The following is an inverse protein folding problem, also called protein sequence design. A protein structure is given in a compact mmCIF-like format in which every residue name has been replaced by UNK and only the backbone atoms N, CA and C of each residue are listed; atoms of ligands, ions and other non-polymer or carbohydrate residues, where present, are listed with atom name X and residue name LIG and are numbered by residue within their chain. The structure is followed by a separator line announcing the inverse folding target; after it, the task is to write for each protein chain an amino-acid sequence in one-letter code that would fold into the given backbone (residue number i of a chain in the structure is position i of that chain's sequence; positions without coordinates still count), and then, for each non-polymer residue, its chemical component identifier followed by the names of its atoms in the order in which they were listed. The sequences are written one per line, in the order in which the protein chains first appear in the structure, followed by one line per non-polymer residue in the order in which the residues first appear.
data_IF_619209854682
#
_entry.id   IF_619209854682
#
_cell.length_a   1.000
_cell.length_b   1.000
_cell.length_c   1.000
_cell.angle_alpha   90.00
_cell.angle_beta   90.00
_cell.angle_gamma   90.00
#
_symmetry.space_group_name_H-M   'P 1'
#
loop_
_entity.id
_entity.type
_entity.pdbx_description
1 polymer ?
#
# COMPACT_ATOMS: atom_id res chain seq x y z
N UNK A 1 -14.19 -15.08 15.35
CA UNK A 1 -15.21 -14.20 15.06
C UNK A 1 -14.71 -12.82 15.59
N UNK A 2 -14.07 -12.69 16.64
CA UNK A 2 -13.42 -11.30 17.99
C UNK A 2 -12.73 -10.85 16.91
N UNK A 3 -11.45 -11.72 16.33
CA UNK A 3 -10.55 -11.50 15.81
C UNK A 3 -10.72 -10.54 14.55
N UNK A 4 -11.99 -10.54 13.85
CA UNK A 4 -11.86 -9.77 12.70
C UNK A 4 -12.38 -7.97 13.11
N UNK A 5 -12.98 -8.10 14.51
CA UNK A 5 -12.84 -7.01 14.72
C UNK A 5 -11.98 -6.18 15.77
N UNK A 6 -10.94 -6.94 15.76
CA UNK A 6 -9.42 -5.96 16.30
C UNK A 6 -8.78 -5.22 14.76
N UNK A 7 -9.14 -5.47 14.07
CA UNK A 7 -8.65 -5.33 12.88
C UNK A 7 -9.37 -5.16 11.61
N UNK A 8 -9.30 -3.81 10.57
CA UNK A 8 -9.97 -3.72 9.81
C UNK A 8 -9.01 -2.39 8.29
N UNK A 9 -9.34 -3.20 7.41
CA UNK A 9 -9.21 -2.46 6.20
C UNK A 9 -9.92 -2.06 4.99
N UNK A 10 -9.47 -1.94 4.32
CA UNK A 10 -10.25 -1.40 2.68
C UNK A 10 -9.42 -1.23 1.78
N UNK A 11 -9.74 -2.18 0.66
CA UNK A 11 -8.95 -2.07 -0.47
C UNK A 11 -9.69 -1.40 -1.45
N UNK A 12 -9.12 -0.80 -2.79
CA UNK A 12 -9.43 -0.10 -3.38
C UNK A 12 -8.55 -0.33 -4.82
N UNK A 13 -9.12 0.46 -5.68
CA UNK A 13 -8.49 0.94 -6.82
C UNK A 13 -8.23 2.52 -7.47
N UNK A 14 -7.48 2.89 -7.04
CA UNK A 14 -7.34 4.23 -6.61
C UNK A 14 -6.51 4.44 -8.21
N UNK A 15 -6.12 5.83 -8.84
CA UNK A 15 -5.12 6.52 -9.91
C UNK A 15 -4.61 7.15 -9.01
N UNK A 16 -2.93 6.63 -9.56
CA UNK A 16 -1.75 7.53 -8.75
C UNK A 16 -1.06 8.16 -9.97
N UNK A 17 -1.02 9.92 -9.44
CA UNK A 17 -0.51 10.46 -10.09
C UNK A 17 0.81 10.66 -9.62
N UNK A 18 1.63 10.87 -10.49
CA UNK A 18 3.41 11.07 -10.41
C UNK A 18 3.74 12.07 -10.48
N UNK A 19 4.88 12.49 -8.96
CA UNK A 19 5.48 13.79 -9.10
C UNK A 19 6.55 14.07 -10.37
N UNK A 20 6.44 15.50 -10.78
CA UNK A 20 7.16 15.76 -11.55
C UNK A 20 8.43 15.53 -11.62
N UNK A 21 8.64 15.36 -10.21
CA UNK A 21 10.34 14.83 -9.73
C UNK A 21 10.85 13.75 -10.12
N UNK A 22 9.83 12.61 -10.24
CA UNK A 22 9.85 11.01 -10.32
C UNK A 22 10.68 10.54 -11.58
N UNK A 23 11.89 9.96 -11.24
CA UNK A 23 12.54 9.50 -12.86
C UNK A 23 11.64 8.53 -13.63
N UNK A 24 11.76 8.49 -15.09
CA UNK A 24 11.13 7.71 -16.17
C UNK A 24 11.40 6.72 -15.73
N UNK A 25 12.89 6.29 -15.33
CA UNK A 25 13.22 4.96 -15.05
C UNK A 25 12.09 4.06 -13.73
N UNK A 26 12.02 5.08 -12.62
CA UNK A 26 11.12 4.76 -11.54
C UNK A 26 9.66 4.53 -11.96
N UNK A 27 8.92 5.28 -12.62
CA UNK A 27 7.57 5.34 -13.37
C UNK A 27 7.82 3.91 -14.59
N UNK A 28 8.15 3.88 -15.55
CA UNK A 28 8.53 2.49 -15.76
C UNK A 28 8.16 1.23 -15.39
N UNK A 29 9.47 1.19 -14.23
CA UNK A 29 8.99 0.27 -13.61
C UNK A 29 7.79 0.20 -12.17
N UNK A 30 7.15 1.12 -12.08
CA UNK A 30 5.89 1.19 -10.97
C UNK A 30 4.79 0.84 -11.85
N UNK A 31 4.72 0.90 -13.66
CA UNK A 31 3.56 1.24 -14.32
C UNK A 31 3.84 0.04 -15.23
N UNK A 32 5.23 -0.78 -15.45
CA UNK A 32 5.57 -2.12 -16.34
C UNK A 32 5.85 -1.68 -17.72
N UNK A 33 5.20 -0.53 -18.34
CA UNK A 33 4.92 -0.74 -19.77
C UNK A 33 5.63 0.72 -20.23
N UNK A 34 5.06 1.92 -19.87
CA UNK A 34 5.66 2.97 -20.07
C UNK A 34 6.21 3.89 -19.22
N UNK A 35 7.07 4.99 -18.89
CA UNK A 35 7.96 5.83 -18.54
C UNK A 35 7.71 7.11 -19.12
N UNK A 36 6.27 7.16 -20.21
CA UNK A 36 5.89 8.49 -19.86
C UNK A 36 4.20 8.82 -19.85
N UNK A 37 4.05 7.62 -18.67
CA UNK A 37 2.63 8.07 -18.25
C UNK A 37 2.67 8.93 -17.06
N UNK A 38 1.57 9.97 -16.75
CA UNK A 38 1.49 10.76 -15.85
C UNK A 38 0.56 10.19 -14.68
N UNK A 39 0.00 8.79 -14.92
CA UNK A 39 -0.23 8.22 -14.02
C UNK A 39 -0.70 6.48 -14.40
N UNK A 40 -1.17 5.88 -13.24
CA UNK A 40 -1.04 4.34 -13.16
C UNK A 40 -2.19 4.26 -12.43
N UNK A 41 -2.90 2.94 -12.13
CA UNK A 41 -3.86 2.44 -11.24
C UNK A 41 -3.22 1.62 -10.61
N UNK A 42 -3.49 1.79 -9.30
CA UNK A 42 -2.48 0.75 -8.04
C UNK A 42 -3.96 0.48 -6.91
N UNK A 43 -3.57 -0.41 -6.12
CA UNK A 43 -4.51 -1.00 -5.09
C UNK A 43 -3.73 0.10 -3.63
N UNK A 44 -5.15 1.12 -3.20
CA UNK A 44 -4.71 1.44 -2.37
C UNK A 44 -5.55 0.61 -1.20
N UNK A 45 -4.44 0.66 0.01
CA UNK A 45 -4.61 0.13 1.34
C UNK A 45 -5.10 0.89 2.15
N UNK A 46 -6.12 1.24 2.63
CA UNK A 46 -6.43 2.12 2.95
C UNK A 46 -6.89 1.62 4.86
N UNK A 47 -7.53 2.44 5.57
CA UNK A 47 -8.02 2.21 6.91
C UNK A 47 -7.11 0.96 7.45
N UNK A 48 -5.41 0.83 7.56
CA UNK A 48 -5.60 -0.48 8.49
C UNK A 48 -5.31 -0.20 10.02
N UNK A 49 -6.45 0.28 10.54
CA UNK A 49 -6.46 0.20 11.88
C UNK A 49 -6.42 -0.67 13.12
N UNK A 50 -6.18 -0.92 13.92
CA UNK A 50 -6.00 -1.41 15.32
C UNK A 50 -7.42 -1.46 16.59
N UNK A 51 -8.18 -2.06 16.14
CA UNK A 51 -9.21 -1.66 17.46
C UNK A 51 -8.42 -1.01 18.66
N UNK A 52 -8.54 -0.13 19.51
CA UNK A 52 -7.75 0.09 20.81
C UNK A 52 -8.07 -0.14 21.84
N UNK A 53 -8.87 -1.15 21.76
CA UNK A 53 -9.61 -1.70 23.05
C UNK A 53 -8.77 -3.25 22.69
N UNK A 54 -8.07 -3.85 21.84
CA UNK A 54 -7.32 -5.04 21.75
C UNK A 54 -6.21 -4.51 20.97
N UNK A 55 -5.51 -3.37 21.30
CA UNK A 55 -3.77 -3.35 20.72
C UNK A 55 -3.19 -4.23 20.98
N UNK A 56 -2.88 -4.86 21.85
CA UNK A 56 -2.08 -5.48 22.27
C UNK A 56 -2.07 -7.60 21.55
N UNK A 57 -3.07 -7.80 20.85
CA UNK A 57 -3.51 -9.19 20.66
C UNK A 57 -3.23 -9.42 19.07
N UNK A 58 -3.05 -8.41 18.50
CA UNK A 58 -2.72 -8.57 16.79
C UNK A 58 -1.52 -7.69 16.70
N UNK A 59 -0.48 -8.06 15.48
CA UNK A 59 0.56 -7.23 15.57
C UNK A 59 -0.02 -7.30 13.87
N UNK A 60 -0.17 -5.98 13.38
CA UNK A 60 -0.30 -4.90 11.88
C UNK A 60 0.62 -6.19 10.81
N UNK A 61 1.66 -6.57 11.15
CA UNK A 61 2.25 -7.52 10.59
C UNK A 61 1.90 -8.74 9.96
N UNK A 62 0.99 -9.47 10.90
CA UNK A 62 0.05 -10.45 10.90
C UNK A 62 -1.05 -9.92 9.75
N UNK A 63 -1.30 -9.19 9.51
CA UNK A 63 -2.83 -9.02 8.93
C UNK A 63 -2.27 -8.07 7.68
N UNK A 64 -1.24 -7.59 7.60
CA UNK A 64 -0.57 -7.42 6.39
C UNK A 64 -0.48 -9.00 5.39
N UNK A 65 0.40 -9.87 6.24
CA UNK A 65 0.77 -10.90 5.47
C UNK A 65 -0.25 -12.12 5.51
N UNK A 66 -1.36 -12.02 6.59
CA UNK A 66 -2.01 -13.57 6.85
C UNK A 66 -3.59 -12.82 5.42
N UNK A 67 -3.85 -11.60 5.82
CA UNK A 67 -5.07 -10.98 4.94
C UNK A 67 -4.82 -10.12 3.91
N UNK A 68 -4.27 -8.80 4.38
CA UNK A 68 -4.56 -8.35 2.84
C UNK A 68 -3.64 -8.63 1.81
N UNK A 69 -2.57 -9.12 1.83
CA UNK A 69 -0.96 -9.73 0.54
C UNK A 69 -1.78 -10.74 -0.19
N UNK A 70 -2.29 -11.77 0.61
CA UNK A 70 -2.65 -13.07 0.30
C UNK A 70 -4.43 -12.34 -0.93
N UNK A 71 -5.01 -11.35 -0.30
CA UNK A 71 -6.23 -10.99 -1.03
C UNK A 71 -6.15 -10.24 -2.18
N UNK A 72 -5.00 -8.92 -2.15
CA UNK A 72 -4.60 -8.83 -3.62
C UNK A 72 -3.73 -9.48 -4.20
N UNK A 73 -3.05 -10.63 -3.92
CA UNK A 73 -2.49 -11.61 -4.50
C UNK A 73 -3.43 -11.93 -5.67
N UNK A 74 -4.99 -11.98 -4.96
CA UNK A 74 -5.78 -13.03 -6.43
C UNK A 74 -6.75 -12.02 -6.82
N UNK A 75 -6.35 -10.77 -6.29
CA UNK A 75 -7.09 -9.79 -7.29
C UNK A 75 -6.16 -9.65 -8.47
N UNK A 76 -5.20 -9.36 -8.11
CA UNK A 76 -4.07 -9.42 -9.33
C UNK A 76 -4.49 -10.82 -10.39
N UNK A 77 -4.84 -11.73 -10.19
CA UNK A 77 -4.97 -12.81 -11.07
C UNK A 77 -6.05 -12.00 -12.26
N UNK A 78 -7.48 -11.57 -11.69
CA UNK A 78 -8.37 -11.03 -12.02
C UNK A 78 -7.66 -9.52 -12.52
N UNK A 79 -7.52 -9.03 -12.41
CA UNK A 79 -7.66 -7.33 -12.39
C UNK A 79 -6.64 -7.36 -12.98
N UNK A 80 -4.98 -7.71 -12.93
CA UNK A 80 -3.97 -7.05 -13.06
C UNK A 80 -3.68 -6.05 -11.97
N UNK A 81 -2.52 -5.79 -12.53
CA UNK A 81 -1.41 -4.30 -11.40
C UNK A 81 -0.22 -4.98 -10.64
N UNK A 82 0.47 -3.64 -10.49
CA UNK A 82 1.91 -4.09 -10.28
C UNK A 82 2.23 -3.94 -8.43
N UNK A 83 1.69 -3.34 -7.78
CA UNK A 83 1.92 -2.36 -6.37
C UNK A 83 0.50 -1.98 -6.15
N UNK A 84 0.78 -2.06 -4.39
CA UNK A 84 -0.15 -1.58 -3.42
C UNK A 84 0.69 0.15 -2.94
N UNK A 85 -0.07 0.95 -2.89
CA UNK A 85 -0.08 2.40 -2.20
C UNK A 85 -0.84 2.25 -1.04
N UNK A 86 0.31 2.88 0.07
CA UNK A 86 -0.40 3.55 0.85
C UNK A 86 0.06 4.73 1.40
N UNK A 87 -1.12 5.27 1.89
CA UNK A 87 -1.17 6.41 2.56
C UNK A 87 -0.68 6.94 3.77
N UNK A 88 0.11 7.83 4.08
CA UNK A 88 0.11 7.67 5.86
C UNK A 88 0.58 9.54 6.14
N UNK A 89 0.34 9.25 7.82
CA UNK A 89 1.15 10.52 8.39
C UNK A 89 2.62 10.68 8.25
N UNK A 90 3.26 11.59 8.31
CA UNK A 90 4.97 11.30 8.60
C UNK A 90 5.11 12.10 9.39
N UNK A 91 5.25 9.84 9.96
CA UNK A 91 5.51 9.92 11.28
C UNK A 91 5.90 8.72 11.11
N UNK A 92 7.53 8.67 11.60
CA UNK A 92 8.63 8.01 12.12
C UNK A 92 7.78 6.12 12.00
N UNK A 93 7.10 6.28 13.40
CA UNK A 93 6.31 4.59 13.37
C UNK A 93 5.99 4.32 12.37
N UNK A 94 5.15 5.00 11.74
CA UNK A 94 4.15 4.63 10.36
C UNK A 94 5.29 4.57 9.09
N UNK A 95 5.79 5.29 9.09
CA UNK A 95 6.70 5.06 7.77
C UNK A 95 8.15 3.49 8.08
N UNK A 96 8.14 3.72 9.50
CA UNK A 96 9.19 2.34 9.84
C UNK A 96 8.54 1.13 9.73
N UNK A 97 6.98 1.29 10.28
CA UNK A 97 6.41 -0.02 10.13
C UNK A 97 6.10 -0.68 8.52
N UNK A 98 5.60 0.12 8.14
CA UNK A 98 5.39 0.06 6.13
C UNK A 98 6.92 -0.30 5.72
N UNK A 99 7.69 0.16 5.92
CA UNK A 99 9.07 0.25 5.09
C UNK A 99 9.65 -1.39 5.62
N UNK A 100 9.24 -1.63 6.99
CA UNK A 100 9.41 -3.09 7.49
C UNK A 100 8.59 -4.68 6.98
N UNK A 101 7.55 -4.17 6.08
CA UNK A 101 6.97 -4.53 5.33
C UNK A 101 7.22 -4.73 3.73
N UNK A 102 7.83 -4.01 3.71
CA UNK A 102 8.36 -3.94 1.77
C UNK A 102 7.95 -2.87 1.34
N UNK A 103 7.15 -1.78 2.02
CA UNK A 103 7.36 -0.82 1.37
C UNK A 103 8.00 0.25 1.18
N UNK A 104 8.35 0.99 -0.18
CA UNK A 104 9.23 1.79 -0.34
C UNK A 104 8.80 3.04 -0.30
N UNK A 105 8.93 4.41 0.20
CA UNK A 105 8.95 6.12 0.18
C UNK A 105 8.90 5.52 -1.47
N UNK A 106 7.55 6.53 -1.99
CA UNK A 106 7.34 6.96 -3.29
C UNK A 106 7.49 8.63 -3.26
N UNK A 107 6.53 9.26 -2.50
CA UNK A 107 6.34 11.40 -3.34
C UNK A 107 5.64 11.69 -1.89
N UNK A 108 5.64 12.75 -1.38
CA UNK A 108 4.58 13.75 -0.67
C UNK A 108 3.46 14.01 -1.47
N UNK A 109 2.25 13.77 -1.16
CA UNK A 109 1.05 14.33 -1.64
C UNK A 109 0.49 15.01 -0.41
N UNK A 110 -0.52 15.01 -0.19
CA UNK A 110 -0.88 15.30 1.31
C UNK A 110 -0.91 14.47 2.12
N UNK A 111 -0.08 13.26 1.88
CA UNK A 111 -0.02 12.06 2.59
C UNK A 111 1.51 11.61 2.05
N UNK A 112 2.06 11.05 2.84
CA UNK A 112 3.35 10.41 2.41
C UNK A 112 2.44 9.15 1.85
N UNK A 113 3.49 8.82 0.45
CA UNK A 113 2.93 7.72 -0.14
C UNK A 113 4.23 6.55 -0.34
N UNK A 114 3.92 5.30 -0.02
CA UNK A 114 4.75 4.37 0.09
C UNK A 114 3.72 3.59 -0.77
N UNK A 115 5.07 2.79 -1.59
CA UNK A 115 4.28 1.33 -2.64
C UNK A 115 5.10 0.29 -2.37
N UNK A 116 4.51 -0.89 -2.47
CA UNK A 116 5.12 -2.25 -2.51
C UNK A 116 4.58 -2.51 -3.94
N UNK A 117 5.65 -3.20 -4.35
CA UNK A 117 5.64 -3.94 -5.69
C UNK A 117 5.38 -5.41 -5.43
N UNK A 118 4.36 -5.78 -6.53
CA UNK A 118 3.22 -7.20 -6.29
C UNK A 118 4.37 -8.24 -7.24
N UNK A 119 4.89 -7.32 -7.84
CA UNK A 119 5.68 -8.35 -8.73
C UNK A 119 7.47 -8.25 -8.82
#
# INVERSE_FOLDING_TARGET
METLEYWHFSLALKSLKFDVSLSKTRIRKIDGLSNKIEDTSVYLLGQLAKNELYQKDTDGKEILEGYVFPLVAQAVKYVGGRIILIECANKEKLISFYGNNGFVYLQDDEYVQMIRFLV
#
